data_IF_023020309504
#
_entry.id   IF_023020309504
#
_cell.length_a   1.000
_cell.length_b   1.000
_cell.length_c   1.000
_cell.angle_alpha   90.00
_cell.angle_beta   90.00
_cell.angle_gamma   90.00
#
_symmetry.space_group_name_H-M   'P 1'
#
loop_
_entity.id
_entity.type
_entity.pdbx_description
1 polymer ?
#
# COMPACT_ATOMS: atom_id res chain seq x y z
N UNK A 1 8.31 -4.47 22.26
CA UNK A 1 8.31 -4.91 20.74
C UNK A 1 8.04 -4.16 20.11
N UNK A 2 8.39 -4.01 18.13
CA UNK A 2 8.07 -3.24 17.16
C UNK A 2 7.63 -4.29 16.09
N UNK A 3 6.37 -3.66 15.97
CA UNK A 3 5.33 -4.26 15.53
C UNK A 3 5.81 -4.09 13.39
N UNK A 4 5.55 -5.25 12.81
CA UNK A 4 6.34 -5.67 11.69
C UNK A 4 5.01 -5.25 10.60
N UNK A 5 5.08 -4.99 9.49
CA UNK A 5 4.76 -4.31 8.10
C UNK A 5 5.68 -4.84 7.08
N UNK A 6 4.42 -4.49 5.92
CA UNK A 6 5.21 -4.87 4.28
C UNK A 6 4.33 -3.72 4.25
N UNK A 7 5.12 -2.59 3.02
CA UNK A 7 4.58 -1.34 2.37
C UNK A 7 4.36 -2.07 0.60
N UNK A 8 3.08 -1.85 0.69
CA UNK A 8 2.83 -2.54 -1.22
C UNK A 8 2.73 -0.94 -1.81
N UNK A 9 3.34 -0.90 -2.95
CA UNK A 9 3.27 0.79 -3.46
C UNK A 9 3.87 1.35 -2.61
N UNK A 10 5.04 0.99 -2.60
CA UNK A 10 6.07 1.90 -1.54
C UNK A 10 6.50 3.36 -2.23
N UNK A 11 6.27 3.36 -3.17
CA UNK A 11 6.96 4.70 -3.75
C UNK A 11 8.63 5.04 -3.56
N UNK A 12 8.62 6.35 -2.66
CA UNK A 12 9.47 6.59 -2.29
C UNK A 12 9.52 6.43 -0.87
N UNK A 13 9.05 5.96 -0.39
CA UNK A 13 8.48 5.15 1.13
C UNK A 13 8.44 6.31 2.31
N UNK A 14 6.84 7.20 1.60
CA UNK A 14 6.33 8.08 2.05
C UNK A 14 5.64 7.28 3.38
N UNK A 15 4.96 6.62 2.93
CA UNK A 15 4.44 5.84 4.22
C UNK A 15 5.06 5.12 5.10
N UNK A 16 5.93 4.08 5.00
CA UNK A 16 7.17 3.53 5.37
C UNK A 16 8.05 4.75 5.96
N UNK A 17 7.98 6.21 5.93
CA UNK A 17 8.93 6.91 6.64
C UNK A 17 8.04 7.39 7.88
N UNK A 18 6.69 7.65 7.61
CA UNK A 18 5.60 7.46 9.05
C UNK A 18 5.85 6.52 10.02
N UNK A 19 5.57 5.69 9.47
CA UNK A 19 5.71 4.28 10.38
C UNK A 19 7.13 3.80 11.26
N UNK A 20 8.47 4.26 10.23
CA UNK A 20 9.38 4.49 11.01
C UNK A 20 9.78 4.92 11.95
N UNK A 21 9.65 6.19 11.10
CA UNK A 21 9.84 7.88 12.63
C UNK A 21 9.02 7.48 13.96
N UNK A 22 7.86 6.74 13.90
CA UNK A 22 7.26 6.38 15.24
C UNK A 22 7.94 5.84 16.30
N UNK A 23 8.60 5.06 15.71
CA UNK A 23 9.60 4.51 16.60
C UNK A 23 8.93 2.57 16.99
N UNK A 24 7.82 2.70 16.27
CA UNK A 24 7.21 1.32 16.75
C UNK A 24 7.03 0.75 15.60
N UNK A 25 7.51 0.40 14.42
CA UNK A 25 7.10 -0.50 13.23
C UNK A 25 8.65 -1.05 13.18
N UNK A 26 8.77 -1.65 12.29
CA UNK A 26 9.82 -2.39 11.24
C UNK A 26 9.58 -2.98 10.40
N UNK A 27 9.82 -2.13 9.51
CA UNK A 27 9.68 -2.59 7.62
C UNK A 27 10.24 -3.64 7.26
N UNK A 28 9.70 -4.79 7.37
CA UNK A 28 10.14 -6.32 6.41
C UNK A 28 10.21 -5.97 5.19
N UNK A 29 9.38 -5.53 4.36
CA UNK A 29 9.30 -5.48 2.87
C UNK A 29 8.19 -4.39 2.08
N UNK A 30 9.31 -4.00 1.22
CA UNK A 30 8.73 -2.99 0.34
C UNK A 30 8.80 -2.92 -0.82
N UNK A 31 7.36 -3.06 -1.25
CA UNK A 31 7.34 -3.42 -2.81
C UNK A 31 6.90 -2.14 -4.12
N UNK A 32 7.44 -2.10 -4.65
CA UNK A 32 7.31 -1.07 -5.96
C UNK A 32 8.10 -1.60 -6.95
N UNK A 33 7.21 -0.97 -8.20
CA UNK A 33 7.73 -1.04 -9.83
C UNK A 33 8.79 -0.45 -10.01
N UNK A 34 8.97 1.08 -9.88
CA UNK A 34 9.36 2.09 -10.77
C UNK A 34 11.00 1.99 -9.59
N UNK A 35 11.80 1.83 -10.90
CA UNK A 35 12.98 1.43 -10.67
C UNK A 35 13.90 3.13 -9.44
N UNK A 36 13.65 3.72 -9.75
CA UNK A 36 14.30 5.22 -9.73
C UNK A 36 13.40 5.49 -8.43
N UNK A 37 12.32 4.74 -8.26
CA UNK A 37 11.53 5.00 -6.73
C UNK A 37 12.42 4.41 -5.71
N UNK A 38 12.67 3.02 -6.29
CA UNK A 38 13.49 1.58 -5.03
C UNK A 38 14.59 2.41 -5.14
N UNK A 39 15.11 2.78 -5.75
CA UNK A 39 16.76 3.12 -5.31
C UNK A 39 16.49 4.41 -4.47
N UNK A 40 15.38 5.36 -4.64
CA UNK A 40 15.61 6.40 -3.56
C UNK A 40 14.74 5.26 -1.96
N UNK A 41 14.03 4.36 -2.19
CA UNK A 41 14.29 4.11 -1.39
C UNK A 41 14.85 3.14 -0.51
N UNK A 42 15.44 2.29 -1.40
CA UNK A 42 17.10 1.96 -0.61
C UNK A 42 17.98 2.53 -0.13
N UNK A 43 18.33 4.28 -0.84
CA UNK A 43 19.06 5.01 -0.48
C UNK A 43 18.50 5.77 0.57
N UNK A 44 17.48 5.79 1.11
CA UNK A 44 16.50 6.30 2.36
C UNK A 44 17.06 5.62 3.54
N UNK A 45 16.52 3.83 3.28
CA UNK A 45 17.00 3.34 4.16
C UNK A 45 18.19 3.04 4.90
N UNK A 46 19.53 3.14 3.72
CA UNK A 46 20.79 3.17 4.38
C UNK A 46 21.26 4.34 5.32
N UNK A 47 20.63 5.45 4.34
CA UNK A 47 21.22 6.92 5.02
C UNK A 47 20.56 7.20 5.98
N UNK A 48 19.53 6.51 6.11
CA UNK A 48 18.66 7.54 7.79
C UNK A 48 18.50 6.43 8.21
N UNK A 49 18.47 5.21 7.91
CA UNK A 49 17.81 4.32 9.05
C UNK A 49 18.83 2.90 9.33
N UNK A 50 19.94 3.17 9.10
CA UNK A 50 21.25 2.39 8.84
C UNK A 50 20.98 1.43 8.72
N UNK A 51 20.47 0.81 7.50
CA UNK A 51 20.54 -0.49 7.07
C UNK A 51 22.05 -0.59 6.01
N UNK A 52 22.21 -1.89 6.13
CA UNK A 52 23.33 -2.29 5.27
C UNK A 52 22.67 -1.94 3.91
N UNK A 53 24.04 -2.10 2.91
CA UNK A 53 23.35 -2.15 1.48
C UNK A 53 22.14 -3.70 1.25
N UNK A 54 22.74 -4.38 1.50
CA UNK A 54 22.26 -6.18 1.86
C UNK A 54 20.64 -5.76 1.91
N UNK A 55 20.66 -5.09 3.52
CA UNK A 55 19.45 -5.72 4.19
C UNK A 55 18.56 -4.65 3.05
N UNK A 56 18.75 -3.24 2.75
CA UNK A 56 17.89 -2.49 1.97
C UNK A 56 17.47 -2.96 0.27
N UNK A 57 18.80 -3.71 -0.06
CA UNK A 57 18.22 -4.67 -1.47
C UNK A 57 17.65 -5.40 -1.36
N UNK A 58 17.59 -6.31 -0.21
CA UNK A 58 16.72 -7.56 0.20
C UNK A 58 15.04 -6.83 0.19
N UNK A 59 15.32 -5.88 1.34
CA UNK A 59 13.76 -5.65 1.96
C UNK A 59 13.01 -4.25 0.97
N UNK A 60 13.89 -3.78 -0.13
CA UNK A 60 12.95 -3.46 -1.37
C UNK A 60 13.05 -3.61 -2.36
N UNK A 61 11.65 -4.74 -2.75
CA UNK A 61 11.81 -5.47 -3.77
C UNK A 61 11.33 -4.65 -4.79
N UNK A 62 11.65 -4.67 -6.23
CA UNK A 62 11.30 -4.72 -7.31
C UNK A 62 10.75 -5.56 -8.51
N UNK A 63 9.00 -5.57 -7.98
CA UNK A 63 8.79 -6.46 -8.80
C UNK A 63 7.16 -6.11 -9.27
N UNK A 64 6.26 -6.44 -10.25
CA UNK A 64 4.71 -6.43 -10.68
C UNK A 64 4.11 -7.25 -9.63
N UNK A 65 3.40 -6.60 -8.81
CA UNK A 65 2.78 -6.79 -7.96
C UNK A 65 1.66 -7.66 -8.26
N UNK A 66 0.96 -8.00 -9.57
CA UNK A 66 0.56 -8.31 -10.50
C UNK A 66 0.61 -9.94 -10.31
N UNK A 67 1.46 -10.14 -10.65
CA UNK A 67 2.03 -11.75 -10.38
C UNK A 67 2.66 -11.88 -8.85
N UNK A 68 1.22 -12.10 -7.95
CA UNK A 68 0.74 -12.32 -6.85
C UNK A 68 1.81 -13.41 -6.20
N UNK A 69 1.79 -14.63 -7.27
CA UNK A 69 2.11 -16.18 -7.00
C UNK A 69 3.80 -15.87 -6.95
N UNK A 70 4.13 -15.19 -8.10
CA UNK A 70 5.67 -15.04 -8.47
C UNK A 70 6.93 -14.27 -7.25
N UNK A 71 5.84 -13.70 -6.82
CA UNK A 71 5.97 -12.48 -5.80
C UNK A 71 6.22 -13.20 -4.58
N UNK A 72 5.30 -14.06 -4.07
CA UNK A 72 5.32 -14.65 -3.01
C UNK A 72 6.34 -16.09 -3.14
N UNK A 73 6.14 -16.95 -3.99
CA UNK A 73 7.51 -17.85 -3.75
C UNK A 73 8.56 -17.67 -4.27
N UNK A 74 8.55 -16.83 -5.17
CA UNK A 74 9.98 -16.74 -6.14
C UNK A 74 9.99 -17.00 -6.90
N UNK A 75 9.20 -18.18 -7.78
CA UNK A 75 9.11 -19.20 -8.91
C UNK A 75 9.26 -18.32 -9.90
N UNK A 76 9.98 -17.41 -10.67
CA UNK A 76 10.15 -16.73 -11.57
C UNK A 76 9.36 -17.11 -12.67
N UNK A 77 8.54 -16.95 -13.29
CA UNK A 77 8.25 -17.49 -14.55
C UNK A 77 9.34 -16.81 -15.63
N UNK A 78 9.23 -17.58 -17.39
CA UNK A 78 9.65 -17.16 -18.84
C UNK A 78 10.04 -15.59 -18.61
N UNK A 79 8.59 -15.04 -18.24
CA UNK A 79 8.09 -13.78 -18.63
C UNK A 79 8.83 -12.46 -17.84
N UNK A 80 8.67 -13.52 -16.62
CA UNK A 80 9.43 -12.07 -15.39
C UNK A 80 11.49 -12.36 -15.82
N UNK A 81 11.59 -13.34 -16.13
CA UNK A 81 12.85 -13.46 -16.20
C UNK A 81 13.62 -12.64 -17.22
N UNK A 82 12.89 -12.55 -18.54
CA UNK A 82 12.66 -11.75 -19.63
C UNK A 82 13.14 -10.28 -19.37
N UNK A 83 11.79 -9.94 -18.50
CA UNK A 83 11.68 -8.65 -18.38
C UNK A 83 12.71 -8.25 -17.80
N UNK A 84 13.08 -8.96 -16.81
CA UNK A 84 14.03 -8.37 -15.30
C UNK A 84 15.83 -8.47 -16.25
N UNK A 85 16.14 -9.25 -17.16
CA UNK A 85 17.49 -9.61 -17.47
C UNK A 85 17.10 -8.40 -18.59
N UNK A 86 16.27 -7.67 -19.51
CA UNK A 86 16.92 -6.54 -20.60
C UNK A 86 17.03 -5.47 -20.25
N UNK A 87 16.78 -5.10 -18.86
CA UNK A 87 17.24 -3.69 -18.51
C UNK A 87 18.70 -3.73 -17.58
N UNK A 88 19.78 -3.59 -18.39
CA UNK A 88 21.39 -3.65 -17.55
C UNK A 88 21.29 -3.16 -16.00
N UNK A 89 20.27 -2.85 -15.19
CA UNK A 89 19.83 -2.89 -13.56
C UNK A 89 18.94 -3.39 -13.13
N UNK A 90 19.00 -4.59 -13.58
CA UNK A 90 17.35 -4.84 -12.72
C UNK A 90 17.75 -6.32 -12.84
N UNK A 91 17.98 -6.22 -11.34
CA UNK A 91 18.10 -7.88 -10.48
C UNK A 91 16.44 -8.04 -9.64
N UNK A 92 16.19 -9.26 -10.98
CA UNK A 92 15.10 -10.24 -9.94
C UNK A 92 15.81 -10.56 -8.58
N UNK A 93 14.56 -10.06 -7.55
CA UNK A 93 14.60 -10.43 -6.43
C UNK A 93 15.23 -11.84 -6.12
N UNK A 94 16.15 -11.54 -5.15
CA UNK A 94 16.93 -12.92 -4.86
C UNK A 94 15.64 -14.34 -4.22
N UNK A 95 15.03 -13.59 -3.69
CA UNK A 95 14.15 -14.98 -3.20
C UNK A 95 12.74 -14.10 -3.28
N UNK A 96 11.02 -14.89 -3.22
CA UNK A 96 10.08 -14.82 -2.94
C UNK A 96 9.77 -13.83 -1.53
N UNK A 97 8.87 -13.18 -1.38
CA UNK A 97 8.18 -12.81 -0.17
C UNK A 97 8.06 -13.37 1.18
N UNK A 98 8.06 -14.56 0.87
CA UNK A 98 7.63 -15.49 1.74
C UNK A 98 9.04 -16.01 2.64
N UNK A 99 10.00 -15.87 1.56
CA UNK A 99 11.61 -16.54 2.20
C UNK A 99 12.08 -15.59 2.64
N UNK A 100 12.03 -13.85 2.61
CA UNK A 100 12.66 -12.53 2.64
C UNK A 100 11.92 -12.25 4.02
N UNK A 101 10.19 -12.76 4.51
CA UNK A 101 10.06 -12.56 5.23
C UNK A 101 10.33 -13.49 6.73
N UNK A 102 10.64 -14.99 6.08
CA UNK A 102 10.56 -15.94 6.67
C UNK A 102 9.60 -16.02 8.05
N UNK A 103 10.17 -16.56 9.26
CA UNK A 103 9.60 -16.66 10.44
C UNK A 103 8.93 -15.58 11.03
N UNK A 104 9.22 -14.02 10.39
CA UNK A 104 8.17 -13.33 11.37
C UNK A 104 6.94 -13.12 11.03
N UNK A 105 6.62 -12.26 11.49
CA UNK A 105 4.85 -12.38 11.92
C UNK A 105 4.44 -11.02 11.55
N UNK A 106 3.87 -10.76 10.50
CA UNK A 106 2.99 -9.55 9.36
C UNK A 106 1.83 -8.96 10.03
N UNK A 107 2.13 -7.88 10.84
CA UNK A 107 1.29 -7.30 11.76
C UNK A 107 0.49 -6.12 11.05
N UNK A 108 0.89 -5.78 9.90
CA UNK A 108 0.32 -4.59 9.63
C UNK A 108 0.89 -4.60 7.90
N UNK A 109 0.07 -4.62 6.96
CA UNK A 109 -0.14 -4.52 5.54
C UNK A 109 -0.33 -2.78 5.34
N UNK A 110 0.98 -1.99 4.73
CA UNK A 110 0.59 -0.78 4.23
C UNK A 110 0.74 -0.55 2.82
N UNK A 111 -0.23 0.94 2.01
CA UNK A 111 0.21 0.76 1.17
C UNK A 111 -1.23 1.65 0.12
N UNK A 112 -0.02 2.86 -0.91
CA UNK A 112 -1.25 3.09 -1.90
C UNK A 112 -1.39 2.87 -3.48
N UNK A 113 -1.93 1.69 -3.25
CA UNK A 113 -1.96 1.26 -5.06
C UNK A 113 -2.57 2.54 -6.07
N UNK A 114 -1.88 2.92 -7.50
CA UNK A 114 -2.16 3.74 -8.01
C UNK A 114 -3.54 3.86 -8.77
N UNK A 115 -3.63 5.57 -8.30
CA UNK A 115 -4.95 5.63 -8.66
C UNK A 115 -5.22 6.56 -10.02
N UNK A 116 -4.52 6.56 -11.04
CA UNK A 116 -4.58 7.45 -11.89
C UNK A 116 -5.75 7.27 -12.87
N UNK A 117 -6.28 5.93 -12.90
CA UNK A 117 -7.56 5.47 -13.32
C UNK A 117 -8.95 6.04 -12.20
N UNK A 118 -8.91 6.58 -11.20
CA UNK A 118 -9.85 7.09 -10.39
C UNK A 118 -9.77 8.87 -10.33
N UNK A 119 -8.28 9.68 -10.87
CA UNK A 119 -8.39 10.92 -10.74
C UNK A 119 -8.77 11.62 -11.04
N UNK A 120 -9.03 13.37 -10.60
CA UNK A 120 -9.62 13.74 -11.71
C UNK A 120 -8.98 14.10 -13.65
N UNK A 121 -7.44 14.39 -13.27
CA UNK A 121 -6.35 14.10 -14.28
C UNK A 121 -6.35 13.36 -15.29
N UNK A 122 -6.69 11.78 -14.81
CA UNK A 122 -6.94 10.58 -15.33
C UNK A 122 -7.89 10.47 -16.79
N UNK A 123 -9.14 10.83 -15.88
CA UNK A 123 -9.99 10.88 -16.27
C UNK A 123 -10.31 11.50 -17.34
N UNK A 124 -9.76 13.09 -17.82
CA UNK A 124 -9.85 14.03 -18.58
C UNK A 124 -8.77 12.93 -19.47
N UNK A 125 -8.36 12.81 -19.62
CA UNK A 125 -7.09 12.15 -20.60
C UNK A 125 -7.82 10.51 -21.29
N UNK A 126 -8.65 10.02 -20.72
CA UNK A 126 -8.70 8.89 -21.71
C UNK A 126 -10.44 8.69 -21.96
N UNK A 127 -10.49 8.46 -23.65
CA UNK A 127 -11.74 8.72 -24.04
C UNK A 127 -12.07 7.52 -23.62
N UNK A 128 -11.72 6.02 -23.62
CA UNK A 128 -12.43 4.88 -23.44
C UNK A 128 -13.17 4.65 -21.59
N UNK A 129 -13.25 5.54 -21.23
CA UNK A 129 -14.21 5.81 -19.84
C UNK A 129 -13.61 4.51 -18.96
N UNK A 130 -12.41 4.03 -19.26
CA UNK A 130 -11.56 3.56 -18.14
C UNK A 130 -11.67 2.32 -18.62
N UNK A 131 -12.35 1.73 -18.90
CA UNK A 131 -13.04 0.13 -18.64
C UNK A 131 -11.92 -1.05 -18.72
N UNK A 132 -10.72 -0.69 -19.76
CA UNK A 132 -9.80 -1.73 -19.98
C UNK A 132 -8.36 -1.52 -18.82
N UNK A 133 -8.61 -0.44 -18.01
CA UNK A 133 -6.94 0.03 -17.45
C UNK A 133 -7.16 -1.21 -16.38
N UNK A 134 -5.86 -1.66 -16.66
CA UNK A 134 -5.30 -2.42 -15.69
C UNK A 134 -5.20 -2.12 -13.94
N UNK A 135 -4.88 -0.75 -13.83
CA UNK A 135 -4.55 0.06 -12.68
C UNK A 135 -5.73 0.28 -11.73
N UNK A 136 -6.67 -0.24 -12.40
CA UNK A 136 -8.15 -0.02 -11.88
C UNK A 136 -8.20 -1.91 -10.99
N UNK A 137 -7.62 -2.60 -11.22
CA UNK A 137 -7.21 -4.16 -10.66
C UNK A 137 -6.54 -4.17 -9.42
N UNK A 138 -5.15 -2.86 -9.56
CA UNK A 138 -4.06 -2.97 -8.51
C UNK A 138 -4.48 -3.26 -6.93
N UNK A 139 -5.74 -2.77 -6.56
CA UNK A 139 -6.21 -2.63 -5.39
C UNK A 139 -6.48 -4.52 -5.02
N UNK A 140 -6.73 -5.22 -5.76
CA UNK A 140 -6.73 -7.04 -6.12
C UNK A 140 -5.81 -7.63 -5.66
N UNK A 141 -4.49 -7.01 -6.24
CA UNK A 141 -3.23 -7.65 -5.73
C UNK A 141 -2.92 -7.05 -4.28
N UNK A 142 -3.07 -6.18 -3.69
CA UNK A 142 -3.30 -5.68 -2.43
C UNK A 142 -4.63 -6.88 -1.60
N UNK A 143 -5.13 -6.71 -2.00
CA UNK A 143 -6.40 -7.97 -1.15
C UNK A 143 -5.98 -9.19 -1.43
N UNK A 144 -5.28 -9.69 -2.26
CA UNK A 144 -4.43 -10.96 -2.21
C UNK A 144 -3.53 -10.93 -1.11
N UNK A 145 -2.51 -9.93 -0.84
CA UNK A 145 -1.21 -9.94 -0.41
C UNK A 145 -2.12 -9.76 1.17
N UNK A 146 -3.29 -9.63 1.39
CA UNK A 146 -3.92 -9.04 2.61
C UNK A 146 -4.30 -10.68 2.98
N UNK A 147 -4.97 -11.16 2.02
CA UNK A 147 -5.49 -13.13 2.64
C UNK A 147 -4.07 -13.68 2.35
N UNK A 148 -3.06 -13.59 1.63
CA UNK A 148 -1.96 -14.33 2.34
C UNK A 148 -1.46 -14.63 3.48
N UNK A 149 -1.01 -13.14 4.00
CA UNK A 149 -0.21 -12.74 5.59
C UNK A 149 -1.07 -12.73 6.48
N UNK A 150 -2.28 -12.34 6.48
CA UNK A 150 -3.51 -12.55 7.45
C UNK A 150 -3.27 -10.91 8.46
N UNK A 151 -3.06 -9.81 7.85
CA UNK A 151 -2.37 -9.13 9.00
C UNK A 151 -3.33 -8.94 10.24
N UNK A 152 -3.56 -8.19 11.53
CA UNK A 152 -4.21 -8.24 12.25
C UNK A 152 -4.82 -6.38 11.76
N UNK A 153 -3.92 -5.74 11.02
CA UNK A 153 -4.58 -4.69 10.47
C UNK A 153 -4.09 -4.55 9.09
N UNK A 154 -4.18 -3.38 8.61
CA UNK A 154 -4.04 -2.77 7.41
C UNK A 154 -4.41 -1.68 7.13
N UNK A 155 -3.75 -0.78 6.20
CA UNK A 155 -3.61 0.73 5.39
C UNK A 155 -4.22 0.98 4.60
N UNK A 156 -4.88 1.18 3.78
CA UNK A 156 -4.82 1.27 2.20
C UNK A 156 -4.92 2.88 1.88
N UNK A 157 -4.28 3.46 1.41
CA UNK A 157 -4.46 4.96 1.01
C UNK A 157 -4.47 4.80 -0.42
N UNK A 158 -5.26 6.15 -0.69
CA UNK A 158 -5.49 6.53 -2.02
C UNK A 158 -6.14 7.91 -2.01
N UNK A 159 -6.46 8.30 -3.01
CA UNK A 159 -7.18 9.93 -3.13
C UNK A 159 -8.76 9.65 -3.20
N UNK A 160 -9.24 11.08 -2.99
CA UNK A 160 -10.69 11.32 -3.04
C UNK A 160 -11.56 10.92 -3.79
N UNK A 161 -10.89 11.12 -5.14
CA UNK A 161 -11.27 10.66 -6.24
C UNK A 161 -12.21 8.84 -6.88
N UNK A 162 -11.38 8.36 -5.44
CA UNK A 162 -12.03 6.81 -5.52
C UNK A 162 -13.47 6.78 -5.40
N UNK A 163 -13.72 7.90 -4.24
CA UNK A 163 -15.10 7.50 -3.59
C UNK A 163 -16.30 8.26 -4.80
N UNK A 164 -15.88 8.77 -5.83
CA UNK A 164 -17.05 8.83 -7.05
C UNK A 164 -16.38 7.69 -8.12
N UNK A 165 -15.53 7.06 -8.19
CA UNK A 165 -15.15 6.52 -9.34
C UNK A 165 -15.90 5.21 -9.68
N UNK A 166 -16.54 5.26 -10.40
CA UNK A 166 -16.96 4.25 -11.25
C UNK A 166 -16.77 3.14 -12.87
N UNK A 167 -15.36 2.92 -12.89
CA UNK A 167 -15.50 1.77 -13.92
C UNK A 167 -16.58 0.82 -14.37
N UNK A 168 -16.82 1.06 -15.00
CA UNK A 168 -18.34 -0.13 -15.55
C UNK A 168 -19.55 0.32 -14.56
N UNK A 169 -20.10 -0.62 -14.33
CA UNK A 169 -21.53 -0.53 -13.65
C UNK A 169 -21.33 -0.64 -12.21
N UNK A 170 -20.27 -0.66 -11.81
CA UNK A 170 -19.97 -0.84 -10.36
C UNK A 170 -19.14 0.25 -9.18
N UNK A 171 -19.62 1.22 -8.36
CA UNK A 171 -18.63 1.94 -7.80
C UNK A 171 -17.45 1.22 -7.27
N UNK A 172 -16.57 1.80 -7.01
CA UNK A 172 -15.14 1.19 -7.01
C UNK A 172 -14.87 1.12 -5.22
N UNK A 173 -15.77 1.91 -4.46
CA UNK A 173 -15.50 2.09 -3.18
C UNK A 173 -16.37 0.39 -2.82
N UNK A 174 -17.96 0.34 -3.75
CA UNK A 174 -18.10 -1.28 -2.99
C UNK A 174 -17.50 -2.19 -3.77
N UNK A 175 -16.86 -2.21 -4.58
CA UNK A 175 -15.88 -3.36 -4.99
C UNK A 175 -14.82 -3.63 -3.95
N UNK A 176 -14.16 -2.82 -3.35
CA UNK A 176 -13.42 -2.68 -2.33
C UNK A 176 -13.91 -3.46 -0.99
N UNK A 177 -15.26 -2.85 -0.48
CA UNK A 177 -15.48 -2.87 0.33
C UNK A 177 -16.09 -4.60 0.78
N UNK A 178 -16.63 -5.03 -0.36
CA UNK A 178 -16.37 -6.51 -0.72
C UNK A 178 -15.42 -7.26 -0.60
N UNK A 179 -14.69 -7.00 -1.31
CA UNK A 179 -13.47 -7.66 -1.52
C UNK A 179 -12.77 -8.36 -0.23
N UNK A 180 -12.57 -6.92 0.41
CA UNK A 180 -12.16 -7.23 1.52
C UNK A 180 -13.13 -7.87 2.69
N UNK A 181 -14.20 -7.89 3.16
CA UNK A 181 -15.19 -8.63 3.72
C UNK A 181 -15.19 -10.07 3.26
N UNK A 182 -15.08 -10.10 1.59
CA UNK A 182 -14.88 -11.85 1.64
C UNK A 182 -13.73 -12.08 2.30
N UNK A 183 -12.51 -11.57 2.63
CA UNK A 183 -11.61 -12.26 3.21
C UNK A 183 -11.59 -11.91 4.40
N UNK A 184 -12.42 -11.80 4.99
CA UNK A 184 -12.78 -11.53 6.65
C UNK A 184 -12.49 -9.97 7.49
N UNK A 185 -12.32 -8.88 6.61
CA UNK A 185 -11.80 -7.84 7.12
C UNK A 185 -12.94 -6.54 7.48
N UNK A 186 -13.07 -6.40 8.55
CA UNK A 186 -14.10 -5.42 8.57
C UNK A 186 -13.43 -3.69 8.00
N UNK A 187 -13.95 -2.84 7.51
CA UNK A 187 -13.60 -1.75 6.91
C UNK A 187 -15.01 -1.10 6.81
N UNK A 188 -14.86 0.47 6.75
CA UNK A 188 -16.06 1.46 6.75
C UNK A 188 -16.77 0.81 5.34
N UNK A 189 -18.03 1.13 6.44
CA UNK A 189 -19.14 0.68 4.55
C UNK A 189 -19.10 1.64 4.06
N UNK A 190 -19.31 1.79 2.28
CA UNK A 190 -19.36 3.00 1.31
C UNK A 190 -19.93 4.38 1.85
N UNK A 191 -20.82 4.03 2.11
CA UNK A 191 -21.67 5.58 3.04
C UNK A 191 -21.20 5.83 3.85
N UNK A 192 -19.98 5.99 4.43
CA UNK A 192 -19.38 6.00 5.59
C UNK A 192 -17.62 6.39 5.18
N UNK A 193 -17.45 6.03 4.15
CA UNK A 193 -15.66 5.98 3.20
C UNK A 193 -15.53 7.84 3.44
N UNK A 194 -16.62 8.48 3.06
CA UNK A 194 -16.08 9.98 3.08
C UNK A 194 -15.69 10.79 4.41
N UNK A 195 -15.87 10.13 5.77
CA UNK A 195 -15.37 10.52 6.74
C UNK A 195 -13.80 9.91 7.17
N UNK A 196 -13.57 8.97 6.33
CA UNK A 196 -12.03 8.59 6.16
C UNK A 196 -11.37 9.72 5.21
N UNK A 197 -11.80 10.75 4.86
CA UNK A 197 -11.30 11.76 3.75
C UNK A 197 -10.30 12.16 5.03
N UNK A 198 -9.29 12.50 4.99
CA UNK A 198 -7.90 13.60 5.96
C UNK A 198 -7.39 14.62 4.94
N UNK A 199 -6.76 15.50 5.82
CA UNK A 199 -6.09 16.82 4.47
C UNK A 199 -4.68 16.77 5.42
N UNK A 200 -3.47 16.78 5.07
CA UNK A 200 -2.40 16.46 5.65
C UNK A 200 -2.16 18.12 6.17
N UNK A 201 -3.10 19.33 5.66
CA UNK A 201 -2.65 20.38 6.46
C UNK A 201 -3.28 20.43 8.12
N UNK A 202 -4.09 19.37 8.59
CA UNK A 202 -5.10 19.38 9.87
C UNK A 202 -3.74 18.26 10.38
N UNK A 203 -2.44 17.68 9.99
CA UNK A 203 -1.38 17.40 10.98
C UNK A 203 -0.32 18.05 10.80
N UNK A 204 -0.09 19.63 10.80
CA UNK A 204 1.07 20.06 10.84
C UNK A 204 2.20 19.96 9.76
N UNK A 205 1.31 19.43 8.43
CA UNK A 205 2.19 19.17 7.17
C UNK A 205 1.70 20.58 6.39
N UNK A 206 2.46 21.34 5.93
CA UNK A 206 2.13 22.70 5.02
C UNK A 206 1.79 22.23 3.35
N UNK A 207 0.77 21.51 3.45
CA UNK A 207 0.39 21.08 2.37
C UNK A 207 -1.22 20.69 2.07
N UNK A 208 -1.79 21.19 1.55
CA UNK A 208 -3.07 21.08 1.37
C UNK A 208 -3.26 20.14 0.67
N UNK A 209 -3.24 18.60 1.00
CA UNK A 209 -3.33 17.58 0.53
C UNK A 209 -4.43 16.61 1.01
N UNK A 210 -5.47 16.20 0.47
CA UNK A 210 -6.55 15.34 1.33
C UNK A 210 -6.18 13.67 0.06
N UNK A 211 -6.41 12.75 1.35
CA UNK A 211 -6.28 11.68 0.86
C UNK A 211 -6.74 10.99 1.37
N UNK A 212 -7.68 9.67 0.87
CA UNK A 212 -8.73 8.73 1.62
C UNK A 212 -7.84 7.52 2.55
N UNK A 213 -8.04 7.39 4.26
CA UNK A 213 -7.35 6.67 4.64
C UNK A 213 -8.15 5.03 4.71
N UNK A 214 -8.19 4.44 4.32
CA UNK A 214 -9.01 2.85 4.89
C UNK A 214 -8.45 2.12 5.65
N UNK A 215 -8.34 1.95 6.94
CA UNK A 215 -8.19 1.26 7.71
C UNK A 215 -9.10 -0.30 7.73
N UNK A 216 -8.23 -1.71 7.60
CA UNK A 216 -9.01 -2.87 7.47
C UNK A 216 -8.63 -3.48 9.18
N UNK A 217 -9.59 -4.26 9.39
CA UNK A 217 -9.27 -4.66 10.66
C UNK A 217 -9.62 -6.06 10.58
N UNK A 218 -9.03 -7.22 10.97
CA UNK A 218 -9.72 -8.73 10.68
C UNK A 218 -10.37 -9.09 11.92
N UNK A 219 -11.76 -9.47 11.48
CA UNK A 219 -12.72 -9.64 11.85
C UNK A 219 -12.86 -10.17 13.29
N UNK A 220 -11.74 -11.16 13.50
CA UNK A 220 -11.82 -11.85 14.66
C UNK A 220 -10.60 -11.36 15.72
N UNK A 221 -10.13 -9.76 15.51
CA UNK A 221 -9.63 -9.45 16.24
C UNK A 221 -10.23 -8.14 16.99
N UNK A 222 -9.42 -8.02 18.22
CA UNK A 222 -10.03 -6.99 19.62
C UNK A 222 -9.79 -5.08 18.92
N UNK A 223 -9.18 -5.31 17.82
CA UNK A 223 -9.05 -3.83 17.25
C UNK A 223 -10.52 -3.57 16.96
N UNK A 224 -10.95 -2.24 17.37
CA UNK A 224 -12.51 -1.76 17.29
C UNK A 224 -11.58 -0.46 16.42
N UNK A 225 -12.65 -1.00 15.01
CA UNK A 225 -12.66 0.30 13.89
C UNK A 225 -12.23 1.74 14.18
N UNK A 226 -13.69 1.88 14.75
CA UNK A 226 -14.21 3.45 14.89
C UNK A 226 -13.33 4.01 15.82
N UNK A 227 -12.73 3.29 17.03
CA UNK A 227 -11.44 3.55 18.05
C UNK A 227 -10.05 4.39 17.16
N UNK A 228 -9.54 3.40 15.68
CA UNK A 228 -8.69 3.78 15.20
C UNK A 228 -8.92 4.85 14.33
N UNK A 229 -10.17 5.45 13.56
CA UNK A 229 -10.45 6.93 13.41
C UNK A 229 -10.73 7.83 14.43
N UNK A 230 -11.52 7.92 15.73
CA UNK A 230 -11.51 8.52 16.44
C UNK A 230 -10.03 9.28 16.87
N UNK A 231 -8.97 7.99 17.00
CA UNK A 231 -7.62 8.41 17.60
C UNK A 231 -6.95 9.26 16.32
N UNK A 232 -6.89 8.85 15.14
CA UNK A 232 -6.25 9.98 13.76
C UNK A 232 -6.96 11.30 14.10
N UNK A 233 -8.03 11.21 14.29
CA UNK A 233 -9.10 12.40 14.35
C UNK A 233 -8.74 13.50 15.48
N UNK A 234 -8.14 12.54 16.40
CA UNK A 234 -7.96 13.56 17.95
C UNK A 234 -6.50 13.89 17.69
N UNK A 235 -5.87 13.58 16.58
CA UNK A 235 -4.35 14.03 16.42
C UNK A 235 -4.27 15.29 15.80
N UNK A 236 -5.72 15.70 15.76
CA UNK A 236 -5.78 16.85 14.83
C UNK A 236 -6.09 17.88 15.46
N UNK A 237 -4.95 18.69 16.41
CA UNK A 237 -4.88 19.66 16.78
C UNK A 237 -5.17 21.05 15.88
N UNK A 238 -6.43 21.58 16.20
CA UNK A 238 -6.27 22.92 15.47
C UNK A 238 -5.91 23.98 16.19
N UNK A 239 -5.11 23.58 17.34
CA UNK A 239 -4.95 24.77 18.12
C UNK A 239 -3.30 25.34 18.49
N UNK A 240 -2.35 25.08 16.99
CA UNK A 240 -1.76 25.66 16.95
C UNK A 240 -0.68 25.88 15.36
N UNK A 241 -1.49 27.22 15.05
CA UNK A 241 -0.55 28.47 14.04
C UNK A 241 -0.69 29.30 14.17
#
# INVERSE_FOLDING_TARGET
MKLNFIDLFAGCGGLSEGFLQSGHFNGLAHIEWEMPMVNTLRHRLINKWEHTIDEATKRVIRFDIQKTDELFYGNWSNESLKIYSSDNHDELPLYGLDKIIGKDKVDIIIGGPPCQAYSLCGRAQDPNSMKNDYRNYLFESFVKIVEHYKPKLFVFENVPGLLSACPGNKPVKERIYEAFKNIGYDILPPERLKTAVFCAADYHTPQTRNRIIIFGVRSNSNIQLDALYHSLKKGNNKNHI
#
